data_IF_976812661094
#
_entry.id   IF_976812661094
#
_cell.length_a   1.000
_cell.length_b   1.000
_cell.length_c   1.000
_cell.angle_alpha   90.00
_cell.angle_beta   90.00
_cell.angle_gamma   90.00
#
_symmetry.space_group_name_H-M   'P 1'
#
loop_
_entity.id
_entity.type
_entity.pdbx_description
1 polymer ?
#
# COMPACT_ATOMS: atom_id res chain seq x y z
N UNK A 1 -4.37 -7.53 -10.77
CA UNK A 1 -2.93 -7.04 -9.61
C UNK A 1 -2.53 -5.76 -9.42
N UNK A 2 -2.48 -5.03 -8.33
CA UNK A 2 -2.32 -3.47 -7.89
C UNK A 2 -0.32 -3.59 -7.70
N UNK A 3 0.19 -2.62 -8.02
CA UNK A 3 1.57 -2.67 -7.88
C UNK A 3 1.60 -1.22 -6.82
N UNK A 4 1.96 -1.25 -5.57
CA UNK A 4 2.26 -0.22 -4.52
C UNK A 4 3.79 0.06 -4.46
N UNK A 5 3.94 1.14 -4.93
CA UNK A 5 5.20 1.37 -4.47
C UNK A 5 5.69 3.28 -4.61
N UNK A 6 6.10 3.59 -3.53
CA UNK A 6 6.47 4.88 -2.86
C UNK A 6 7.37 5.52 -3.94
N UNK A 7 9.02 4.69 -4.39
CA UNK A 7 9.53 5.39 -4.84
C UNK A 7 9.83 4.33 -6.40
N UNK A 8 8.90 4.73 -7.13
CA UNK A 8 8.89 4.09 -8.56
C UNK A 8 9.35 4.31 -9.30
N UNK A 9 9.96 5.36 -9.18
CA UNK A 9 10.73 6.47 -10.58
C UNK A 9 12.10 5.89 -9.92
N UNK A 10 12.86 5.23 -8.59
CA UNK A 10 14.10 4.38 -8.60
C UNK A 10 13.96 3.10 -9.00
N UNK A 11 13.15 2.76 -9.41
CA UNK A 11 12.75 0.76 -10.17
C UNK A 11 13.79 1.26 -11.80
N UNK A 12 14.41 -0.03 -11.62
CA UNK A 12 14.94 0.12 -13.10
C UNK A 12 13.95 0.22 -14.43
N UNK A 13 14.18 0.31 -15.85
CA UNK A 13 12.87 0.11 -16.46
C UNK A 13 12.57 -1.00 -17.30
N UNK A 14 13.23 -1.51 -17.16
CA UNK A 14 12.89 -3.37 -17.48
C UNK A 14 12.27 -3.81 -16.49
N UNK A 15 12.38 -3.73 -14.90
CA UNK A 15 11.32 -3.89 -13.81
C UNK A 15 9.92 -3.30 -13.74
N UNK A 16 10.16 -1.69 -14.00
CA UNK A 16 8.98 -0.90 -14.57
C UNK A 16 8.21 -1.22 -15.64
N UNK A 17 8.43 -1.36 -16.72
CA UNK A 17 8.15 -2.63 -18.05
C UNK A 17 6.85 -3.87 -17.54
N UNK A 18 7.88 -4.45 -17.15
CA UNK A 18 7.33 -5.75 -16.81
C UNK A 18 6.00 -5.72 -15.74
N UNK A 19 6.19 -4.81 -14.63
CA UNK A 19 5.45 -4.28 -14.20
C UNK A 19 3.95 -3.62 -14.32
N UNK A 20 4.30 -2.56 -15.41
CA UNK A 20 2.69 -1.93 -16.39
C UNK A 20 2.39 -3.48 -16.76
N UNK A 21 3.11 -4.31 -17.69
CA UNK A 21 2.73 -5.27 -18.35
C UNK A 21 1.53 -6.06 -17.40
N UNK A 22 1.82 -6.76 -16.42
CA UNK A 22 1.68 -7.68 -15.20
C UNK A 22 -0.01 -6.95 -14.77
N UNK A 23 0.44 -5.60 -14.48
CA UNK A 23 -1.04 -4.92 -14.30
C UNK A 23 -2.04 -4.81 -15.09
N UNK A 24 -1.32 -4.32 -16.47
CA UNK A 24 -2.43 -4.42 -17.75
C UNK A 24 -2.90 -5.89 -18.34
N UNK A 25 -2.62 -6.94 -18.33
CA UNK A 25 -2.92 -7.88 -18.41
C UNK A 25 -3.69 -8.39 -17.53
N UNK A 26 -4.00 -7.75 -16.15
CA UNK A 26 -4.47 -8.64 -14.94
C UNK A 26 -5.50 -7.58 -14.62
N UNK A 27 -5.94 -6.59 -15.50
CA UNK A 27 -6.96 -5.31 -15.12
C UNK A 27 -8.47 -5.70 -15.54
N UNK A 28 -8.62 -6.81 -15.89
CA UNK A 28 -10.01 -7.68 -16.38
C UNK A 28 -10.19 -8.18 -15.36
N UNK A 29 -9.43 -8.79 -14.20
CA UNK A 29 -9.47 -9.95 -13.39
C UNK A 29 -10.32 -9.25 -12.39
N UNK A 30 -11.45 -9.77 -11.63
CA UNK A 30 -12.50 -9.66 -10.73
C UNK A 30 -12.34 -10.24 -9.47
N UNK A 31 -12.21 -11.67 -9.48
CA UNK A 31 -12.33 -12.47 -8.28
C UNK A 31 -11.26 -12.84 -7.19
N UNK A 32 -9.98 -11.50 -7.67
CA UNK A 32 -9.09 -11.76 -6.69
C UNK A 32 -8.07 -10.37 -6.75
N UNK A 33 -8.01 -10.08 -5.64
CA UNK A 33 -7.32 -8.38 -5.57
C UNK A 33 -5.69 -9.19 -5.26
N UNK A 34 -4.69 -8.69 -5.96
CA UNK A 34 -3.61 -8.68 -5.16
C UNK A 34 -2.70 -7.67 -5.17
N UNK A 35 -2.25 -6.78 -4.38
CA UNK A 35 -1.39 -5.93 -3.58
C UNK A 35 -0.04 -6.27 -4.04
N UNK A 36 0.73 -6.25 -4.61
CA UNK A 36 2.51 -6.13 -5.15
C UNK A 36 3.13 -4.88 -3.82
N UNK A 37 3.88 -4.86 -3.34
CA UNK A 37 4.69 -3.71 -2.53
C UNK A 37 5.79 -3.73 -2.70
N UNK A 38 6.34 -3.37 -3.29
CA UNK A 38 7.75 -2.75 -4.06
C UNK A 38 8.13 -1.63 -4.00
N UNK A 39 9.94 -1.38 -3.28
CA UNK A 39 10.17 0.06 -3.17
C UNK A 39 9.12 0.80 -2.30
N UNK A 40 8.54 0.13 -1.26
CA UNK A 40 7.12 0.54 -0.48
C UNK A 40 7.92 0.54 0.84
N UNK A 41 7.27 1.81 1.32
CA UNK A 41 7.33 2.16 2.96
C UNK A 41 6.19 2.74 3.27
N UNK A 42 5.20 2.62 4.59
CA UNK A 42 4.45 2.86 4.96
C UNK A 42 4.16 4.71 5.29
N UNK A 43 5.51 4.90 5.98
CA UNK A 43 5.66 6.55 6.12
C UNK A 43 5.96 7.10 5.02
N UNK A 44 6.36 6.29 3.81
CA UNK A 44 6.37 7.42 2.46
C UNK A 44 5.62 7.29 2.10
N UNK A 45 4.15 6.75 2.31
CA UNK A 45 2.90 6.35 1.61
C UNK A 45 2.27 7.55 2.02
N UNK A 46 2.06 7.48 3.16
CA UNK A 46 1.12 8.39 4.63
C UNK A 46 1.58 10.19 3.76
N UNK A 47 3.50 10.13 3.95
CA UNK A 47 3.48 11.49 3.53
C UNK A 47 3.31 11.95 2.17
N UNK A 48 2.91 10.97 1.62
CA UNK A 48 2.37 10.92 -0.17
C UNK A 48 0.56 11.34 -0.02
N UNK A 49 0.55 10.73 0.61
CA UNK A 49 -1.51 11.20 1.10
C UNK A 49 -1.51 12.43 2.01
N UNK A 50 -0.79 12.83 2.66
CA UNK A 50 -0.98 13.86 3.21
C UNK A 50 -0.65 15.04 2.16
N UNK A 51 -0.04 14.71 1.20
CA UNK A 51 0.81 16.01 0.15
C UNK A 51 -0.51 16.04 -0.92
N UNK A 52 -1.28 14.91 -1.16
CA UNK A 52 -2.20 14.75 -2.15
C UNK A 52 -3.44 15.36 -1.22
N UNK A 53 -3.99 15.46 -0.40
CA UNK A 53 -5.22 15.65 0.61
C UNK A 53 -4.81 17.23 0.37
N UNK A 54 -3.72 17.55 0.50
CA UNK A 54 -3.08 19.67 1.03
C UNK A 54 -3.35 19.89 -0.48
N UNK A 55 -3.02 19.58 -1.72
CA UNK A 55 -3.17 19.96 -3.14
C UNK A 55 -4.93 19.99 -3.33
N UNK A 56 -5.98 18.94 -2.92
CA UNK A 56 -6.92 18.90 -3.01
C UNK A 56 -7.48 20.17 -2.07
N UNK A 57 -7.00 20.63 -0.93
CA UNK A 57 -7.42 21.85 -0.40
C UNK A 57 -7.08 22.87 -0.84
N UNK A 58 -5.94 23.23 -1.43
CA UNK A 58 -5.47 24.49 -2.18
C UNK A 58 -6.11 24.60 -3.64
N UNK A 59 -6.55 23.60 -4.22
CA UNK A 59 -7.68 23.62 -5.41
C UNK A 59 -9.10 23.74 -4.82
N UNK A 60 -9.56 23.90 -3.53
CA UNK A 60 -10.71 24.17 -2.88
C UNK A 60 -11.79 23.14 -3.66
N UNK A 61 -10.98 22.05 -3.43
CA UNK A 61 -11.71 20.33 -4.06
C UNK A 61 -12.64 20.18 -2.61
N UNK A 62 -11.54 19.94 -1.62
CA UNK A 62 -11.77 19.80 -0.32
C UNK A 62 -11.67 20.70 0.83
N UNK A 63 -12.72 20.50 1.76
CA UNK A 63 -12.03 22.21 3.12
C UNK A 63 -11.66 21.44 4.00
N UNK A 64 -10.68 21.68 4.92
CA UNK A 64 -9.74 21.63 5.68
C UNK A 64 -10.66 21.02 7.37
N UNK A 65 -11.72 21.44 7.20
CA UNK A 65 -12.41 20.70 8.45
C UNK A 65 -13.14 19.73 8.19
N UNK A 66 -13.66 19.69 6.71
CA UNK A 66 -14.02 18.13 6.26
C UNK A 66 -13.09 16.95 6.14
N UNK A 67 -11.65 17.51 6.35
CA UNK A 67 -10.82 16.05 6.75
C UNK A 67 -10.89 15.17 7.39
N UNK A 68 -10.74 13.92 7.05
CA UNK A 68 -11.31 13.06 8.39
C UNK A 68 -10.15 11.49 8.05
N UNK A 69 -10.15 10.57 8.30
CA UNK A 69 -9.64 9.24 8.25
C UNK A 69 -10.10 8.54 7.00
N UNK A 70 -11.24 8.83 6.05
CA UNK A 70 -11.80 8.28 4.78
C UNK A 70 -11.20 8.78 4.07
N UNK A 71 -10.84 10.64 4.02
CA UNK A 71 -9.87 11.15 3.30
C UNK A 71 -8.41 10.68 3.13
N UNK A 72 -7.74 10.20 4.14
CA UNK A 72 -6.46 9.49 4.25
C UNK A 72 -6.68 8.13 3.65
N UNK A 73 -7.57 7.43 4.12
CA UNK A 73 -7.74 5.79 3.64
C UNK A 73 -7.48 6.11 2.23
N UNK A 74 -8.57 6.89 1.88
CA UNK A 74 -8.82 7.09 0.20
C UNK A 74 -7.74 7.36 -0.53
N UNK A 75 -6.58 8.16 -0.05
CA UNK A 75 -5.44 9.05 -0.37
C UNK A 75 -4.07 7.84 -0.08
N UNK A 76 -4.27 7.18 0.29
CA UNK A 76 -3.13 5.96 0.26
C UNK A 76 -3.11 5.25 -0.68
N UNK A 77 -2.14 4.48 -1.08
CA UNK A 77 -1.64 3.59 -2.50
C UNK A 77 -2.83 2.35 -2.45
N UNK A 78 -3.46 1.99 -1.37
CA UNK A 78 -4.42 1.24 -0.89
C UNK A 78 -5.47 1.61 -1.17
N UNK A 79 -6.06 2.85 -1.48
CA UNK A 79 -6.96 3.39 -1.68
C UNK A 79 -8.24 2.70 -2.43
N UNK A 80 -9.74 2.41 -1.92
CA UNK A 80 -10.38 1.75 -2.48
C UNK A 80 -10.04 0.04 -2.03
N UNK A 81 -8.75 -0.77 -1.71
CA UNK A 81 -8.96 -1.61 -1.04
C UNK A 81 -9.51 -1.85 0.38
N UNK A 82 -10.35 -3.27 0.78
CA UNK A 82 -10.10 -3.35 2.33
C UNK A 82 -8.81 -3.44 2.92
N UNK A 83 -8.91 -3.19 4.08
CA UNK A 83 -7.87 -3.31 5.35
C UNK A 83 -7.41 -5.16 5.61
N UNK A 84 -6.17 -5.02 5.75
CA UNK A 84 -5.85 -6.27 5.82
C UNK A 84 -6.68 -6.62 7.27
N UNK A 85 -7.43 -8.29 7.31
CA UNK A 85 -7.68 -8.61 8.96
C UNK A 85 -6.96 -9.36 9.32
N UNK A 86 -5.82 -9.54 8.70
CA UNK A 86 -4.83 -10.84 9.04
C UNK A 86 -3.20 -10.36 8.44
N UNK A 87 -2.21 -9.94 9.40
CA UNK A 87 -0.72 -9.76 8.86
C UNK A 87 0.21 -10.90 9.21
N UNK A 88 0.68 -11.67 8.19
CA UNK A 88 1.32 -12.99 8.75
C UNK A 88 3.12 -12.45 8.34
N UNK A 89 4.25 -12.89 9.25
CA UNK A 89 5.39 -12.15 9.36
C UNK A 89 6.00 -13.67 9.77
N UNK A 90 6.93 -13.78 8.69
CA UNK A 90 7.91 -15.03 8.84
C UNK A 90 9.09 -14.90 9.44
N UNK A 91 10.15 -15.47 9.24
CA UNK A 91 11.50 -15.28 10.01
C UNK A 91 11.64 -15.30 11.45
N UNK A 92 10.85 -15.04 12.17
CA UNK A 92 10.00 -14.88 13.72
C UNK A 92 10.66 -13.45 13.80
N UNK A 93 10.42 -12.96 13.20
CA UNK A 93 10.96 -11.69 13.48
C UNK A 93 9.55 -10.43 14.18
N UNK A 94 8.98 -10.11 15.24
CA UNK A 94 8.65 -9.64 15.35
C UNK A 94 8.26 -7.63 15.69
N UNK A 95 8.20 -7.49 14.50
CA UNK A 95 8.56 -6.09 14.26
C UNK A 95 7.16 -6.05 13.12
N UNK A 96 6.85 -4.47 12.17
CA UNK A 96 6.03 -4.49 11.09
C UNK A 96 7.02 -3.89 9.92
N UNK A 97 8.44 -3.84 10.39
CA UNK A 97 9.27 -3.07 9.51
C UNK A 97 8.82 -2.02 8.36
N UNK A 98 7.83 -1.13 8.65
CA UNK A 98 7.20 0.39 8.13
C UNK A 98 6.57 -0.38 6.80
N UNK A 99 5.90 -1.75 7.53
CA UNK A 99 4.72 -2.31 6.02
C UNK A 99 2.91 -1.64 6.70
N UNK A 100 2.70 -1.40 5.97
CA UNK A 100 1.07 -0.84 5.82
C UNK A 100 0.79 -0.22 7.26
N UNK A 101 2.07 0.50 7.97
CA UNK A 101 1.34 0.85 9.58
C UNK A 101 -0.11 1.17 9.73
N UNK A 102 -1.37 2.24 8.54
CA UNK A 102 -2.12 2.71 8.39
C UNK A 102 -3.43 1.94 8.91
N UNK A 103 -3.18 0.46 7.54
CA UNK A 103 -4.26 -0.23 7.06
C UNK A 103 -3.95 -1.50 8.16
N UNK A 104 -2.90 -1.41 8.95
CA UNK A 104 -2.68 -2.73 10.12
C UNK A 104 -3.11 -1.97 11.56
N UNK A 105 -3.55 -1.14 11.77
CA UNK A 105 -4.29 -0.85 12.98
C UNK A 105 -5.12 -1.61 13.63
N UNK A 106 -5.68 -2.16 13.11
CA UNK A 106 -6.94 -3.48 13.88
C UNK A 106 -6.55 -4.93 13.30
N UNK A 107 -5.51 -4.97 12.60
CA UNK A 107 -5.30 -6.49 12.17
C UNK A 107 -4.48 -7.27 12.97
N UNK A 108 -4.98 -8.44 13.22
CA UNK A 108 -4.36 -9.81 13.93
C UNK A 108 -3.01 -9.99 13.45
N UNK A 109 -2.10 -9.88 13.92
CA UNK A 109 -0.25 -10.54 14.07
C UNK A 109 -0.05 -11.86 14.23
N UNK A 110 -0.11 -12.22 13.04
CA UNK A 110 1.07 -13.80 12.84
C UNK A 110 2.35 -13.93 12.65
N UNK A 111 3.31 -14.19 13.76
CA UNK A 111 4.57 -13.97 13.43
C UNK A 111 4.88 -15.62 13.60
N UNK A 112 5.68 -16.06 12.41
CA UNK A 112 6.01 -17.30 12.20
C UNK A 112 7.38 -17.52 12.17
N UNK A 113 7.90 -18.63 12.91
CA UNK A 113 9.48 -18.65 12.79
C UNK A 113 10.15 -19.12 11.78
N UNK A 114 9.03 -20.26 10.99
CA UNK A 114 9.74 -20.85 9.83
C UNK A 114 10.31 -19.75 8.80
N UNK A 115 11.18 -20.06 8.06
CA UNK A 115 11.78 -18.63 6.76
C UNK A 115 10.56 -18.81 5.60
N UNK A 116 10.61 -17.75 4.83
CA UNK A 116 9.56 -17.50 3.75
C UNK A 116 9.96 -18.57 2.46
N UNK A 117 10.79 -19.26 2.07
CA UNK A 117 10.56 -20.09 1.05
C UNK A 117 10.52 -21.54 1.37
N UNK A 118 10.70 -21.82 2.80
CA UNK A 118 9.76 -23.15 3.72
C UNK A 118 8.44 -23.04 3.72
N UNK A 119 7.54 -22.16 3.83
CA UNK A 119 6.11 -22.03 4.01
C UNK A 119 5.31 -22.41 2.75
#
# INVERSE_FOLDING_TARGET
VKVLSTETEMLPDDVKAGLRRMVDETAHCTSFLMNICLSYGSRGEIVNACRQIASQVQNQTLDVDDIDEQNISNSLLTGGCIDPDVVIRTSGEMRLSNFLLWQLAYSEMFFIERQWPEV
#
